data_IF_059369935486
#
_entry.id   IF_059369935486
#
_cell.length_a   1.000
_cell.length_b   1.000
_cell.length_c   1.000
_cell.angle_alpha   90.00
_cell.angle_beta   90.00
_cell.angle_gamma   90.00
#
_symmetry.space_group_name_H-M   'P 1'
#
loop_
_entity.id
_entity.type
_entity.pdbx_description
1 polymer ?
#
# COMPACT_ATOMS: atom_id res chain seq x y z
N UNK A 1 41.19 -18.73 49.66
CA UNK A 1 41.27 -17.48 49.66
C UNK A 1 39.30 -16.95 48.33
N UNK A 2 39.17 -18.39 48.59
CA UNK A 2 37.31 -18.62 47.39
C UNK A 2 36.56 -18.09 48.22
N UNK A 3 36.15 -18.64 49.57
CA UNK A 3 34.85 -17.97 50.80
C UNK A 3 34.78 -16.84 49.96
N UNK A 4 35.14 -15.56 50.03
CA UNK A 4 35.14 -14.11 50.10
C UNK A 4 34.14 -13.70 48.84
N UNK A 5 34.43 -14.81 47.61
CA UNK A 5 33.51 -13.99 46.46
C UNK A 5 32.22 -14.24 46.27
N UNK A 6 32.04 -15.27 46.69
CA UNK A 6 30.85 -16.47 46.84
C UNK A 6 29.72 -15.54 47.69
N UNK A 7 30.49 -15.48 49.45
CA UNK A 7 29.56 -14.36 49.97
C UNK A 7 29.00 -12.78 49.63
N UNK A 8 30.26 -12.48 49.32
CA UNK A 8 30.15 -11.03 48.16
C UNK A 8 29.12 -10.77 47.48
N UNK A 9 29.22 -11.94 46.49
CA UNK A 9 28.03 -12.22 45.32
C UNK A 9 26.52 -12.36 45.86
N UNK A 10 26.35 -12.85 46.91
CA UNK A 10 25.32 -13.68 47.46
C UNK A 10 24.85 -12.71 47.90
N UNK A 11 25.53 -11.48 49.19
CA UNK A 11 25.45 -10.19 49.40
C UNK A 11 24.56 -9.01 48.62
N UNK A 12 25.63 -8.77 47.44
CA UNK A 12 25.08 -8.26 46.32
C UNK A 12 23.69 -8.54 45.61
N UNK A 13 23.47 -9.90 45.39
CA UNK A 13 22.41 -10.14 45.11
C UNK A 13 21.05 -10.18 46.22
N UNK A 14 21.04 -10.61 47.26
CA UNK A 14 20.62 -10.19 48.12
C UNK A 14 19.88 -8.28 48.15
N UNK A 15 20.71 -8.06 47.98
CA UNK A 15 20.98 -6.10 47.97
C UNK A 15 20.31 -5.78 46.83
N UNK A 16 20.78 -6.64 45.82
CA UNK A 16 19.90 -6.40 44.61
C UNK A 16 18.61 -6.53 44.31
N UNK A 17 18.10 -7.74 45.20
CA UNK A 17 16.34 -8.23 45.25
C UNK A 17 16.16 -7.28 46.42
N UNK A 18 16.46 -6.57 47.46
CA UNK A 18 15.97 -5.77 48.32
C UNK A 18 15.44 -4.18 47.67
N UNK A 19 16.68 -3.77 46.89
CA UNK A 19 16.46 -2.39 46.32
C UNK A 19 15.92 -2.51 44.86
N UNK A 20 15.37 -3.56 44.62
CA UNK A 20 14.80 -3.70 42.96
C UNK A 20 13.70 -2.79 42.74
N UNK A 21 13.14 -2.08 43.75
CA UNK A 21 11.41 -2.06 43.56
C UNK A 21 11.53 -0.02 43.64
N UNK A 22 13.16 0.03 44.44
CA UNK A 22 13.51 0.94 44.92
C UNK A 22 14.26 1.97 43.41
N UNK A 23 14.78 1.26 43.16
CA UNK A 23 16.03 1.28 41.53
C UNK A 23 14.34 1.54 40.54
N UNK A 24 13.78 0.44 40.21
CA UNK A 24 12.80 0.81 39.07
C UNK A 24 12.15 1.98 39.35
N UNK A 25 11.52 2.42 40.61
CA UNK A 25 10.97 3.50 41.05
C UNK A 25 11.61 4.43 40.61
N UNK A 26 12.96 4.80 41.10
CA UNK A 26 13.81 5.70 40.72
C UNK A 26 14.15 5.74 39.37
N UNK A 27 14.33 4.78 38.68
CA UNK A 27 14.24 5.06 36.86
C UNK A 27 13.34 5.64 36.70
N UNK A 28 11.96 4.94 37.05
CA UNK A 28 11.22 5.80 36.71
C UNK A 28 10.63 7.40 36.86
N UNK A 29 11.06 7.74 37.81
CA UNK A 29 11.02 9.25 38.59
C UNK A 29 12.12 9.75 37.43
N UNK A 30 13.28 9.24 37.36
CA UNK A 30 14.31 9.67 36.33
C UNK A 30 13.88 9.93 34.96
N UNK A 31 13.47 8.76 34.85
CA UNK A 31 12.55 8.65 32.81
C UNK A 31 11.89 9.86 33.07
N UNK A 32 10.60 9.84 33.34
CA UNK A 32 9.85 11.04 33.51
C UNK A 32 10.23 12.09 33.73
N UNK A 33 10.86 12.31 34.45
CA UNK A 33 11.84 13.47 34.35
C UNK A 33 12.58 14.36 33.38
N UNK A 34 12.43 13.24 32.59
CA UNK A 34 13.70 13.31 31.18
C UNK A 34 12.54 12.99 29.95
N UNK A 35 11.68 12.71 30.30
CA UNK A 35 10.92 12.30 29.11
C UNK A 35 10.96 13.09 28.12
N UNK A 36 10.60 14.57 27.98
CA UNK A 36 10.65 15.36 27.10
C UNK A 36 12.05 15.99 26.48
N UNK A 37 12.67 16.01 27.48
CA UNK A 37 14.09 16.48 26.78
C UNK A 37 14.45 15.45 25.40
N UNK A 38 14.58 13.97 26.17
CA UNK A 38 14.54 12.95 25.77
C UNK A 38 13.85 12.97 23.89
N UNK A 39 13.00 12.94 24.43
CA UNK A 39 11.76 13.09 23.09
C UNK A 39 12.34 14.40 22.11
N UNK A 40 12.81 14.95 22.82
CA UNK A 40 13.32 16.50 21.67
C UNK A 40 14.83 15.99 21.27
N UNK A 41 15.55 15.54 22.25
CA UNK A 41 16.42 14.87 21.45
C UNK A 41 16.68 13.96 20.11
N UNK A 42 15.83 12.92 20.29
CA UNK A 42 15.18 11.79 19.57
C UNK A 42 14.59 13.09 18.32
N UNK A 43 13.43 13.48 18.32
CA UNK A 43 13.51 14.63 17.46
C UNK A 43 14.06 15.31 16.09
N UNK A 44 15.42 15.82 17.62
CA UNK A 44 16.70 16.49 16.88
C UNK A 44 17.48 15.94 15.86
N UNK A 45 17.57 14.45 16.20
CA UNK A 45 18.22 13.50 15.66
C UNK A 45 17.65 12.72 14.40
N UNK A 46 16.04 12.48 14.73
CA UNK A 46 15.62 12.43 13.41
C UNK A 46 15.26 12.97 12.48
N UNK A 47 15.22 14.28 12.72
CA UNK A 47 15.64 16.13 11.79
C UNK A 47 16.65 15.70 11.43
N UNK A 48 17.61 15.74 11.81
CA UNK A 48 18.76 15.80 11.28
C UNK A 48 19.51 15.17 10.35
N UNK A 49 19.09 14.17 10.57
CA UNK A 49 20.01 12.68 10.21
C UNK A 49 18.29 11.77 8.97
N UNK A 50 17.16 12.67 8.83
CA UNK A 50 16.07 12.83 7.74
C UNK A 50 16.28 12.22 6.43
N UNK A 51 16.96 12.90 6.14
CA UNK A 51 17.91 12.55 4.62
C UNK A 51 18.70 11.08 4.35
N UNK A 52 19.60 11.32 5.35
CA UNK A 52 20.38 9.89 5.42
C UNK A 52 19.51 8.19 5.92
N UNK A 53 18.96 8.83 6.49
CA UNK A 53 17.36 7.26 6.88
C UNK A 53 16.51 7.16 5.77
N UNK A 54 15.88 8.39 5.22
CA UNK A 54 15.61 7.90 3.47
C UNK A 54 16.26 6.91 2.78
N UNK A 55 17.43 7.62 2.55
CA UNK A 55 18.69 7.30 1.82
C UNK A 55 19.06 5.71 2.08
N UNK A 56 19.13 5.19 3.17
CA UNK A 56 19.37 4.10 3.58
C UNK A 56 18.28 3.28 3.41
N UNK A 57 17.12 3.89 4.03
CA UNK A 57 15.88 2.84 4.06
C UNK A 57 15.32 2.84 2.19
N UNK A 58 15.99 3.51 1.21
CA UNK A 58 15.51 3.72 -0.13
C UNK A 58 16.57 2.35 -0.68
N UNK A 59 17.81 2.42 -0.27
CA UNK A 59 18.84 1.62 -0.59
C UNK A 59 18.52 0.07 0.38
N UNK A 60 17.96 -0.07 1.40
CA UNK A 60 17.80 -1.43 2.10
C UNK A 60 16.69 -1.94 1.19
N UNK A 61 15.99 -1.12 1.00
CA UNK A 61 14.38 -1.98 0.58
C UNK A 61 14.59 -1.75 -1.25
N UNK A 62 15.43 -1.20 -1.59
CA UNK A 62 16.18 -1.96 -3.39
C UNK A 62 16.60 -3.04 -2.87
N UNK A 63 17.46 -3.27 -2.23
CA UNK A 63 18.52 -4.13 -2.43
C UNK A 63 17.48 -5.77 -1.26
N UNK A 64 16.57 -4.83 -1.15
CA UNK A 64 15.73 -6.67 -0.25
C UNK A 64 14.27 -6.48 -0.81
N UNK A 65 14.06 -5.75 -2.18
CA UNK A 65 12.79 -5.73 -2.61
C UNK A 65 12.06 -6.87 -2.82
N UNK A 66 12.70 -7.83 -3.74
CA UNK A 66 12.25 -9.26 -4.03
C UNK A 66 11.68 -10.32 -2.54
N UNK A 67 12.93 -9.83 -1.64
CA UNK A 67 12.40 -10.90 0.00
C UNK A 67 11.23 -10.04 0.50
N UNK A 68 11.00 -8.63 0.49
CA UNK A 68 9.92 -7.99 1.30
C UNK A 68 8.64 -8.10 0.23
N UNK A 69 8.69 -8.04 -0.75
CA UNK A 69 7.36 -8.64 -1.78
C UNK A 69 7.19 -10.08 -1.50
N UNK A 70 7.85 -10.88 -1.43
CA UNK A 70 7.80 -11.56 -0.85
C UNK A 70 7.28 -12.39 0.37
N UNK A 71 7.45 -12.08 1.06
CA UNK A 71 6.95 -11.71 2.94
C UNK A 71 5.51 -11.13 2.80
N UNK A 72 5.63 -10.22 2.02
CA UNK A 72 4.51 -9.22 1.87
C UNK A 72 3.26 -10.44 1.18
N UNK A 73 3.49 -10.65 0.62
CA UNK A 73 2.59 -11.62 -0.54
C UNK A 73 1.81 -12.94 0.63
N UNK A 74 2.79 -13.30 1.42
CA UNK A 74 2.48 -14.30 2.00
C UNK A 74 1.92 -14.36 3.62
N UNK A 75 2.32 -12.94 4.02
CA UNK A 75 1.32 -12.53 5.35
C UNK A 75 -0.12 -12.10 4.80
N UNK A 76 -0.73 -11.52 3.45
CA UNK A 76 -1.57 -11.39 2.86
C UNK A 76 -2.74 -12.72 2.58
N UNK A 77 -1.76 -13.29 2.16
CA UNK A 77 -2.42 -14.58 2.43
C UNK A 77 -2.90 -15.45 3.21
N UNK A 78 -2.10 -16.01 4.28
CA UNK A 78 -2.12 -15.93 5.47
C UNK A 78 -3.06 -15.44 6.26
N UNK A 79 -3.26 -13.90 6.15
CA UNK A 79 -4.13 -13.03 6.93
C UNK A 79 -4.96 -12.33 6.13
N UNK A 80 -5.42 -13.04 5.26
CA UNK A 80 -6.22 -13.10 4.09
C UNK A 80 -7.96 -11.96 4.94
N UNK A 81 -8.57 -13.08 5.47
CA UNK A 81 -9.83 -12.26 6.15
C UNK A 81 -9.45 -10.89 7.18
N UNK A 82 -8.32 -11.05 7.95
CA UNK A 82 -8.13 -9.64 8.80
C UNK A 82 -7.59 -8.68 7.86
N UNK A 83 -6.98 -8.59 6.80
CA UNK A 83 -6.49 -7.80 5.62
C UNK A 83 -7.56 -7.24 4.99
N UNK A 84 -8.57 -7.97 4.61
CA UNK A 84 -9.96 -7.65 3.83
C UNK A 84 -11.07 -7.21 4.72
N UNK A 85 -10.76 -7.00 6.26
CA UNK A 85 -11.48 -6.14 7.05
C UNK A 85 -11.08 -4.98 7.39
N UNK A 86 -9.84 -4.84 7.45
CA UNK A 86 -8.81 -3.57 7.66
C UNK A 86 -9.20 -2.89 6.74
N UNK A 87 -8.70 -3.18 5.23
CA UNK A 87 -9.17 -2.89 4.08
C UNK A 87 -10.42 -2.04 3.95
N UNK A 88 -12.08 -2.57 4.02
CA UNK A 88 -13.08 -2.05 4.65
C UNK A 88 -12.95 -1.17 5.05
N UNK A 89 -12.24 -1.62 6.68
CA UNK A 89 -12.58 -0.30 7.89
C UNK A 89 -11.86 0.91 7.22
N UNK A 90 -10.41 0.68 6.35
CA UNK A 90 -9.87 1.95 5.96
C UNK A 90 -10.61 2.61 5.31
N UNK A 91 -11.05 1.76 3.89
CA UNK A 91 -12.03 2.16 2.73
C UNK A 91 -13.36 3.17 3.36
N UNK A 92 -13.26 2.73 4.44
CA UNK A 92 -14.77 3.69 5.37
C UNK A 92 -14.52 4.76 6.23
N UNK A 93 -12.88 4.41 6.35
CA UNK A 93 -12.42 5.85 7.20
C UNK A 93 -12.70 7.56 6.48
N UNK A 94 -12.88 8.54 7.01
CA UNK A 94 -12.51 9.92 6.11
C UNK A 94 -11.21 9.70 5.18
N UNK A 95 -9.91 9.57 6.04
CA UNK A 95 -9.14 9.41 5.29
C UNK A 95 -9.14 8.74 3.80
N UNK A 96 -9.51 7.55 4.20
CA UNK A 96 -9.60 6.59 2.70
C UNK A 96 -11.18 7.06 1.89
N UNK A 97 -11.88 7.86 1.99
CA UNK A 97 -12.69 8.47 1.43
C UNK A 97 -11.89 9.56 0.57
N UNK A 98 -11.45 10.71 1.46
CA UNK A 98 -10.36 11.39 0.96
C UNK A 98 -9.09 10.95 0.05
N UNK A 99 -8.78 10.02 -0.02
CA UNK A 99 -7.88 9.33 -1.09
C UNK A 99 -8.40 9.22 -2.13
N UNK A 100 -9.95 7.98 -1.93
CA UNK A 100 -10.69 8.05 -2.98
C UNK A 100 -11.05 9.07 -4.23
N UNK A 101 -11.29 10.50 -3.50
CA UNK A 101 -11.58 11.38 -3.96
C UNK A 101 -10.66 11.96 -4.84
N UNK A 102 -9.24 12.12 -4.16
CA UNK A 102 -8.16 12.47 -4.67
C UNK A 102 -7.76 11.43 -6.03
N UNK A 103 -8.10 10.51 -6.23
CA UNK A 103 -7.35 9.49 -7.07
C UNK A 103 -8.43 9.47 -8.16
N UNK A 104 -10.26 10.00 -8.17
CA UNK A 104 -10.68 10.55 -8.97
C UNK A 104 -10.64 11.74 -9.63
N UNK A 105 -9.97 12.74 -9.10
CA UNK A 105 -10.17 13.63 -9.49
C UNK A 105 -8.75 13.36 -10.46
N UNK A 106 -7.66 13.15 -9.86
CA UNK A 106 -6.10 12.96 -11.16
C UNK A 106 -7.01 11.99 -12.40
N UNK A 107 -8.46 10.93 -12.42
CA UNK A 107 -8.31 9.95 -13.05
C UNK A 107 -9.34 11.06 -14.04
N UNK A 108 -9.99 12.34 -13.46
CA UNK A 108 -10.37 12.71 -14.35
C UNK A 108 -10.25 13.88 -14.97
N UNK A 109 -8.65 14.30 -14.56
CA UNK A 109 -7.81 15.30 -15.16
C UNK A 109 -7.85 14.86 -16.38
N UNK A 110 -6.78 13.41 -16.07
CA UNK A 110 -6.44 12.73 -17.43
C UNK A 110 -7.26 12.40 -18.42
N UNK A 111 -8.83 12.15 -18.40
CA UNK A 111 -9.57 12.03 -18.99
C UNK A 111 -9.93 13.17 -20.05
N UNK A 112 -10.14 14.44 -19.17
CA UNK A 112 -10.14 15.81 -19.82
C UNK A 112 -8.51 16.14 -20.52
N UNK A 113 -7.74 15.28 -20.88
CA UNK A 113 -6.57 16.02 -21.41
C UNK A 113 -6.20 15.40 -22.55
N UNK A 114 -6.47 13.86 -22.60
CA UNK A 114 -6.73 13.09 -23.89
C UNK A 114 -7.58 13.48 -24.52
N UNK A 115 -7.36 12.97 -25.89
CA UNK A 115 -7.81 13.06 -27.03
C UNK A 115 -9.24 11.77 -27.18
N UNK A 116 -10.68 12.91 -26.93
CA UNK A 116 -11.54 11.66 -27.09
C UNK A 116 -12.55 12.11 -28.22
N UNK A 117 -12.74 11.22 -28.94
CA UNK A 117 -13.38 11.87 -30.53
C UNK A 117 -14.35 9.96 -30.61
N UNK A 118 -13.80 9.09 -29.84
CA UNK A 118 -15.25 8.26 -30.19
C UNK A 118 -16.27 8.16 -30.24
N UNK A 119 -17.03 8.32 -31.25
CA UNK A 119 -18.38 8.75 -31.42
C UNK A 119 -19.16 7.20 -30.69
N UNK A 120 -20.76 7.33 -30.89
CA UNK A 120 -21.16 6.19 -30.69
C UNK A 120 -21.27 4.89 -31.93
N UNK A 121 -21.25 5.62 -32.73
CA UNK A 121 -21.15 5.00 -34.23
C UNK A 121 -20.07 4.35 -34.18
N UNK A 122 -18.46 4.83 -34.26
CA UNK A 122 -17.30 3.93 -34.40
C UNK A 122 -17.48 2.53 -33.06
N UNK A 123 -18.06 3.17 -31.78
CA UNK A 123 -18.20 2.10 -31.03
C UNK A 123 -19.50 1.13 -31.07
N UNK A 124 -20.46 1.16 -31.65
CA UNK A 124 -20.97 -0.02 -32.60
C UNK A 124 -20.65 -0.42 -33.32
N UNK A 125 -19.57 -0.13 -34.55
CA UNK A 125 -18.94 -0.45 -35.22
C UNK A 125 -17.75 -1.13 -34.87
N UNK A 126 -16.87 -0.95 -33.66
CA UNK A 126 -15.87 -1.78 -33.08
C UNK A 126 -16.76 -3.52 -32.65
N UNK A 127 -17.91 -2.87 -32.01
CA UNK A 127 -18.50 -3.98 -31.36
C UNK A 127 -19.32 -4.92 -32.50
N UNK A 128 -19.29 -4.64 -34.04
CA UNK A 128 -19.78 -5.37 -34.31
C UNK A 128 -18.66 -6.08 -35.40
N UNK A 129 -17.51 -5.47 -35.31
CA UNK A 129 -16.23 -6.17 -36.06
C UNK A 129 -15.86 -7.50 -35.14
N UNK A 130 -15.70 -7.08 -33.86
CA UNK A 130 -15.55 -8.19 -32.75
C UNK A 130 -16.98 -9.35 -32.59
N UNK A 131 -17.61 -9.15 -33.39
CA UNK A 131 -19.04 -10.17 -33.47
C UNK A 131 -19.53 -10.20 -32.04
N UNK A 132 -19.49 -9.15 -31.58
CA UNK A 132 -20.19 -8.35 -30.18
C UNK A 132 -19.19 -9.84 -28.81
N UNK A 133 -18.05 -9.85 -29.03
CA UNK A 133 -17.53 -10.68 -28.48
C UNK A 133 -16.48 -9.93 -27.58
N UNK A 134 -16.26 -10.70 -26.54
CA UNK A 134 -15.02 -10.04 -25.79
C UNK A 134 -13.59 -10.39 -26.71
N UNK A 135 -12.60 -9.27 -26.78
CA UNK A 135 -11.54 -9.25 -27.46
C UNK A 135 -10.24 -10.08 -26.68
N UNK A 136 -10.87 -10.08 -25.28
CA UNK A 136 -10.32 -11.01 -24.41
C UNK A 136 -10.05 -12.36 -24.30
N UNK A 137 -11.74 -12.77 -24.13
CA UNK A 137 -11.99 -14.08 -24.01
C UNK A 137 -12.71 -14.74 -24.71
N UNK A 138 -13.31 -13.99 -25.65
CA UNK A 138 -13.93 -14.23 -26.65
C UNK A 138 -15.75 -14.55 -26.44
N UNK A 139 -15.93 -14.18 -24.79
CA UNK A 139 -17.49 -14.43 -24.50
C UNK A 139 -18.24 -13.69 -25.05
N UNK A 140 -19.60 -14.02 -25.32
CA UNK A 140 -20.48 -12.92 -26.23
C UNK A 140 -20.96 -12.18 -24.90
N UNK A 141 -20.83 -10.90 -25.50
CA UNK A 141 -21.14 -9.33 -24.83
C UNK A 141 -22.81 -9.09 -24.93
N UNK A 142 -23.65 -9.53 -25.74
CA UNK A 142 -25.39 -9.25 -26.12
C UNK A 142 -25.67 -9.77 -24.47
N UNK A 143 -25.52 -10.79 -23.61
CA UNK A 143 -25.96 -10.80 -22.47
C UNK A 143 -26.25 -9.53 -21.82
N UNK A 144 -28.01 -9.17 -20.97
CA UNK A 144 -28.39 -8.03 -20.94
C UNK A 144 -27.28 -8.26 -19.20
N UNK A 145 -27.16 -9.14 -18.39
CA UNK A 145 -25.99 -9.10 -17.06
C UNK A 145 -24.47 -8.71 -17.32
N UNK A 146 -23.46 -8.47 -19.03
CA UNK A 146 -22.54 -8.78 -19.11
C UNK A 146 -22.18 -7.29 -20.00
N UNK A 147 -22.74 -6.15 -19.85
CA UNK A 147 -22.92 -5.27 -20.72
C UNK A 147 -21.21 -5.02 -21.31
N UNK A 148 -21.11 -4.90 -22.35
CA UNK A 148 -19.62 -4.48 -23.46
C UNK A 148 -19.29 -3.50 -22.51
N UNK A 149 -17.96 -3.68 -21.81
CA UNK A 149 -17.53 -2.09 -21.26
C UNK A 149 -16.29 -2.01 -22.34
N UNK A 150 -16.15 -0.68 -22.54
CA UNK A 150 -15.12 0.04 -23.47
C UNK A 150 -13.78 0.16 -22.88
N UNK A 151 -12.44 -1.28 -23.38
CA UNK A 151 -11.50 -1.22 -22.68
C UNK A 151 -10.52 -0.34 -23.50
N UNK A 152 -9.51 0.33 -22.81
CA UNK A 152 -8.27 0.91 -23.77
C UNK A 152 -7.24 0.21 -23.75
N UNK A 153 -6.85 -0.23 -24.97
CA UNK A 153 -4.87 -1.18 -25.46
C UNK A 153 -4.17 -0.49 -24.38
N UNK A 154 -3.69 0.86 -24.78
CA UNK A 154 -3.18 2.18 -23.64
C UNK A 154 -3.81 2.57 -22.70
N UNK A 155 -3.85 2.46 -21.58
CA UNK A 155 -4.78 2.75 -20.22
C UNK A 155 -4.23 4.30 -20.43
N UNK A 156 -5.90 5.04 -20.09
CA UNK A 156 -5.52 6.53 -19.53
C UNK A 156 -4.38 6.94 -18.66
N UNK A 157 -4.10 6.32 -18.01
CA UNK A 157 -3.19 6.17 -16.44
C UNK A 157 -1.83 6.38 -17.53
N UNK A 158 -1.72 5.95 -18.28
CA UNK A 158 -0.39 5.20 -19.09
C UNK A 158 -0.35 6.41 -20.67
N UNK A 159 -0.91 7.56 -20.70
CA UNK A 159 -1.01 8.88 -21.56
C UNK A 159 -1.98 7.96 -23.33
N UNK A 160 -2.48 7.26 -22.89
CA UNK A 160 -3.75 6.39 -24.17
C UNK A 160 -5.02 6.92 -24.35
N UNK A 161 -5.32 7.88 -25.64
CA UNK A 161 -6.48 8.32 -25.86
C UNK A 161 -7.73 7.43 -26.09
N UNK A 162 -8.91 8.43 -25.57
CA UNK A 162 -10.45 7.38 -26.11
C UNK A 162 -10.86 7.43 -27.65
N UNK A 163 -10.05 6.65 -27.77
CA UNK A 163 -10.28 6.72 -29.89
C UNK A 163 -10.41 5.60 -30.57
N UNK A 164 -10.91 5.11 -31.59
CA UNK A 164 -11.62 4.06 -32.05
C UNK A 164 -10.30 2.63 -32.33
N UNK A 165 -8.93 3.49 -32.47
CA UNK A 165 -8.31 2.96 -32.35
C UNK A 165 -7.59 2.14 -30.97
N UNK A 166 -8.03 2.53 -30.23
CA UNK A 166 -7.17 2.44 -29.07
C UNK A 166 -8.62 1.45 -28.08
N UNK A 167 -9.50 1.81 -28.46
CA UNK A 167 -11.00 0.84 -28.02
C UNK A 167 -10.98 -0.38 -28.81
N UNK A 168 -10.84 -1.46 -27.43
CA UNK A 168 -11.56 -2.72 -27.72
C UNK A 168 -12.90 -2.97 -26.86
N UNK A 169 -13.59 -4.13 -27.29
CA UNK A 169 -15.14 -4.66 -26.51
C UNK A 169 -14.27 -5.56 -25.54
N UNK A 170 -14.30 -5.27 -24.40
CA UNK A 170 -14.44 -6.02 -23.15
C UNK A 170 -15.18 -6.47 -22.21
N UNK A 171 -15.71 -7.85 -21.71
CA UNK A 171 -16.46 -8.25 -20.75
C UNK A 171 -15.72 -7.60 -18.94
N UNK A 172 -16.82 -7.42 -17.84
CA UNK A 172 -16.60 -6.45 -17.07
C UNK A 172 -15.12 -7.04 -16.43
N UNK A 173 -15.47 -8.41 -16.67
CA UNK A 173 -14.35 -9.44 -15.41
C UNK A 173 -13.02 -9.36 -16.40
N UNK A 174 -12.52 -8.91 -17.67
CA UNK A 174 -11.57 -9.14 -18.67
C UNK A 174 -10.92 -7.68 -18.71
N UNK A 175 -11.62 -6.68 -18.12
CA UNK A 175 -11.37 -5.01 -18.44
C UNK A 175 -11.13 -4.90 -16.66
N UNK A 176 -11.64 -5.39 -15.91
CA UNK A 176 -11.58 -5.36 -14.09
C UNK A 176 -9.70 -5.91 -14.17
N UNK A 177 -9.29 -7.38 -14.57
CA UNK A 177 -8.63 -8.06 -14.48
C UNK A 177 -7.45 -7.27 -14.92
N UNK A 178 -7.68 -6.40 -16.62
CA UNK A 178 -6.09 -5.97 -17.19
C UNK A 178 -6.13 -4.65 -16.46
N UNK A 179 -6.97 -3.72 -15.77
CA UNK A 179 -6.67 -3.13 -15.10
C UNK A 179 -6.03 -2.04 -15.59
N UNK A 180 -4.93 -1.39 -15.36
CA UNK A 180 -3.78 -0.47 -16.10
C UNK A 180 -2.43 -0.85 -16.91
N UNK A 181 -2.79 -2.41 -16.79
CA UNK A 181 -1.53 -3.11 -17.87
C UNK A 181 -1.57 -2.68 -19.35
N UNK A 182 -0.90 -2.56 -19.94
CA UNK A 182 -0.85 -2.74 -21.50
C UNK A 182 -0.84 -4.39 -21.38
N UNK A 183 -1.55 -5.00 -22.47
CA UNK A 183 -2.37 -6.58 -22.69
C UNK A 183 -1.83 -6.33 -24.05
#
# INVERSE_FOLDING_TARGET
MYKNKEREKEYYKKYYQEHKKLKKEQASKNYQKNKEFRNEQIKRYHQEHKEQTIKHMKEYYQENKEHILKCNKKYRQENRKNYIKSQRKYRRSEKGKAMRQRENTVRQSRIKNILNTLTAKEWLNILKQYDYRCAYCGKDLLNLFDRPTRDHIMPVSKGGDNIKENIVPACQSCNSRKHNKII
#
